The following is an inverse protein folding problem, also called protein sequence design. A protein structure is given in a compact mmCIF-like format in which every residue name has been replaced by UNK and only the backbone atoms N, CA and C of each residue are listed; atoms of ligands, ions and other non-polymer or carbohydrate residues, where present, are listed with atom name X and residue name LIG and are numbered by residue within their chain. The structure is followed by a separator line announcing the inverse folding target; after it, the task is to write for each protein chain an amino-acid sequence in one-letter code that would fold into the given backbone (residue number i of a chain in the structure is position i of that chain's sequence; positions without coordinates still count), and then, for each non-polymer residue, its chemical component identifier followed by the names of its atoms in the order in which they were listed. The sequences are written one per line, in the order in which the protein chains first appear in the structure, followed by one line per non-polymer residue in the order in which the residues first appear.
data_IF_853111699649
#
_entry.id   IF_853111699649
#
_cell.length_a   1.000
_cell.length_b   1.000
_cell.length_c   1.000
_cell.angle_alpha   90.00
_cell.angle_beta   90.00
_cell.angle_gamma   90.00
#
_symmetry.space_group_name_H-M   'P 1'
#
loop_
_entity.id
_entity.type
_entity.pdbx_description
1 polymer ?
#
# COMPACT_ATOMS: atom_id res chain seq x y z
N UNK A 1 -11.51 -16.17 3.93
CA UNK A 1 -11.41 -16.48 2.30
C UNK A 1 -12.42 -14.80 2.04
N UNK A 2 -13.34 -14.59 2.51
CA UNK A 2 -14.58 -14.01 2.04
C UNK A 2 -14.06 -12.82 2.28
N UNK A 3 -13.38 -11.83 2.91
CA UNK A 3 -12.87 -10.43 3.51
C UNK A 3 -12.61 -9.70 2.84
N UNK A 4 -11.35 -10.60 1.76
CA UNK A 4 -10.14 -9.69 1.03
C UNK A 4 -11.04 -9.82 -0.33
N UNK A 5 -12.18 -10.53 -0.87
CA UNK A 5 -12.73 -10.35 -2.00
C UNK A 5 -14.19 -9.25 -1.64
N UNK A 6 -14.44 -9.08 -0.54
CA UNK A 6 -15.92 -8.09 -0.61
C UNK A 6 -15.02 -6.51 -0.61
N UNK A 7 -13.95 -6.34 -0.40
CA UNK A 7 -13.30 -4.87 -0.28
C UNK A 7 -13.01 -4.50 -1.94
N UNK A 8 -12.62 -5.14 -2.66
CA UNK A 8 -12.19 -5.00 -4.75
C UNK A 8 -13.80 -4.86 -5.53
N UNK A 9 -14.81 -4.49 -4.73
CA UNK A 9 -15.90 -4.21 -5.50
C UNK A 9 -15.07 -2.82 -6.67
N UNK A 10 -14.86 -2.94 -7.84
CA UNK A 10 -14.92 -2.38 -9.11
C UNK A 10 -16.30 -2.08 -9.26
N UNK A 11 -16.27 -0.33 -9.78
CA UNK A 11 -17.29 0.16 -9.83
C UNK A 11 -17.68 -0.31 -11.15
N UNK A 12 -18.95 -0.68 -11.61
CA UNK A 12 -19.96 -1.49 -13.25
C UNK A 12 -19.37 0.05 -13.69
N UNK A 13 -19.17 -0.83 -15.22
CA UNK A 13 -19.00 0.23 -16.39
C UNK A 13 -20.12 1.40 -16.47
N UNK A 14 -21.26 1.62 -16.03
CA UNK A 14 -22.11 1.86 -15.96
C UNK A 14 -22.53 3.34 -14.96
N UNK A 15 -21.38 3.19 -13.84
CA UNK A 15 -20.13 4.10 -12.96
C UNK A 15 -19.61 4.51 -12.69
N UNK A 16 -18.87 4.75 -14.11
CA UNK A 16 -17.69 5.34 -14.54
C UNK A 16 -17.62 6.59 -14.55
N UNK A 17 -17.06 7.72 -14.36
CA UNK A 17 -17.00 9.27 -14.40
C UNK A 17 -16.07 9.32 -15.18
N UNK A 18 -16.60 9.92 -16.54
CA UNK A 18 -15.43 10.67 -17.89
C UNK A 18 -14.57 11.57 -16.97
N UNK A 19 -13.39 11.93 -17.23
CA UNK A 19 -12.53 12.66 -16.99
C UNK A 19 -12.39 13.83 -17.45
N UNK A 20 -13.70 14.23 -18.29
CA UNK A 20 -13.96 15.50 -17.97
C UNK A 20 -14.96 15.96 -17.56
N UNK A 21 -15.97 15.35 -16.59
CA UNK A 21 -16.25 15.28 -14.98
C UNK A 21 -15.53 15.83 -14.12
N UNK A 22 -14.60 14.85 -13.94
CA UNK A 22 -13.46 14.92 -13.37
C UNK A 22 -13.16 16.25 -12.92
N UNK A 23 -12.30 16.75 -14.23
CA UNK A 23 -11.42 18.06 -14.13
C UNK A 23 -12.94 19.14 -14.08
N UNK A 24 -14.02 19.29 -14.24
CA UNK A 24 -14.71 19.79 -13.51
C UNK A 24 -15.50 20.37 -12.47
N UNK A 25 -15.11 18.95 -11.55
CA UNK A 25 -15.20 18.75 -9.40
C UNK A 25 -13.91 19.38 -9.28
N UNK A 26 -12.66 19.31 -9.90
CA UNK A 26 -11.68 20.18 -9.41
C UNK A 26 -11.57 21.32 -9.72
N UNK A 27 -12.35 21.59 -11.00
CA UNK A 27 -12.38 23.36 -11.08
C UNK A 27 -13.99 23.36 -10.03
N UNK A 28 -14.42 23.41 -9.63
CA UNK A 28 -15.49 23.43 -8.37
C UNK A 28 -14.84 23.39 -7.13
N UNK A 29 -14.20 22.55 -6.73
CA UNK A 29 -13.51 22.59 -5.61
C UNK A 29 -11.89 23.50 -5.41
N UNK A 30 -11.31 24.37 -6.82
CA UNK A 30 -10.62 25.22 -6.74
C UNK A 30 -11.65 26.65 -6.06
N UNK A 31 -12.39 26.51 -6.50
CA UNK A 31 -13.58 28.27 -6.58
C UNK A 31 -13.63 27.95 -5.34
N UNK A 32 -14.31 26.62 -4.71
CA UNK A 32 -14.83 26.40 -3.16
C UNK A 32 -13.92 26.57 -1.91
N UNK A 33 -12.27 26.25 -2.21
CA UNK A 33 -11.85 27.08 -1.71
C UNK A 33 -11.35 28.73 -1.74
N UNK A 34 -11.85 29.21 -2.72
CA UNK A 34 -11.99 30.88 -2.84
C UNK A 34 -10.71 31.00 -3.74
N UNK A 35 -10.16 30.14 -4.80
CA UNK A 35 -9.13 30.50 -5.76
C UNK A 35 -9.95 30.90 -6.97
N UNK A 36 -9.01 31.36 -7.99
CA UNK A 36 -9.53 31.84 -9.23
C UNK A 36 -9.01 30.46 -10.16
N UNK A 37 -9.98 29.77 -10.38
CA UNK A 37 -9.18 28.97 -11.62
C UNK A 37 -9.07 29.14 -13.12
N UNK A 38 -9.17 30.31 -13.49
CA UNK A 38 -8.98 31.06 -14.38
C UNK A 38 -7.64 31.78 -14.58
N UNK A 39 -6.85 32.22 -13.11
CA UNK A 39 -5.65 32.37 -13.80
C UNK A 39 -4.51 31.53 -14.06
N UNK A 40 -3.31 32.18 -14.98
CA UNK A 40 -2.29 31.42 -15.58
C UNK A 40 -1.99 30.31 -14.87
N UNK A 41 -1.39 30.16 -13.40
CA UNK A 41 -1.19 29.62 -12.76
C UNK A 41 -1.81 28.04 -12.55
N UNK A 42 -3.02 28.28 -12.56
CA UNK A 42 -4.03 27.44 -12.32
C UNK A 42 -5.12 26.73 -13.88
N UNK A 43 -4.83 27.14 -14.84
CA UNK A 43 -5.70 26.89 -16.03
C UNK A 43 -5.45 25.63 -16.35
N UNK A 44 -3.97 24.71 -16.11
CA UNK A 44 -4.01 23.09 -16.12
C UNK A 44 -4.21 22.45 -15.41
N UNK A 45 -4.12 23.22 -13.98
CA UNK A 45 -4.25 22.47 -12.58
C UNK A 45 -5.54 21.01 -12.76
N UNK A 46 -6.73 21.09 -13.07
CA UNK A 46 -7.74 20.70 -12.82
C UNK A 46 -6.87 19.22 -14.22
N UNK A 47 -6.67 19.74 -15.32
CA UNK A 47 -6.18 18.37 -16.15
C UNK A 47 -4.72 17.89 -15.79
N UNK A 48 -3.90 18.72 -14.85
CA UNK A 48 -2.78 17.56 -13.40
C UNK A 48 -3.21 17.04 -12.15
N UNK A 49 -4.32 17.45 -12.02
CA UNK A 49 -5.14 16.78 -11.22
C UNK A 49 -5.60 15.36 -11.35
N UNK A 50 -6.41 15.30 -12.64
CA UNK A 50 -6.96 14.14 -13.07
C UNK A 50 -5.47 12.79 -13.44
N UNK A 51 -4.23 13.49 -13.87
CA UNK A 51 -3.42 12.71 -14.50
C UNK A 51 -2.45 12.54 -12.92
N UNK A 52 -2.73 13.23 -11.69
CA UNK A 52 -1.96 12.91 -10.54
C UNK A 52 -2.75 11.47 -10.27
N UNK A 53 -4.22 11.91 -10.16
CA UNK A 53 -5.01 10.80 -8.75
C UNK A 53 -4.78 9.71 -9.26
N UNK A 54 -4.95 9.30 -11.32
CA UNK A 54 -4.73 8.30 -11.99
C UNK A 54 -3.24 7.28 -11.04
N UNK A 55 -1.99 8.55 -10.99
CA UNK A 55 -0.93 7.86 -10.99
C UNK A 55 -0.81 7.77 -9.01
N UNK A 56 -1.55 8.22 -8.33
CA UNK A 56 -1.58 7.82 -7.16
C UNK A 56 -3.07 6.54 -6.83
N UNK A 57 -3.44 6.29 -7.65
CA UNK A 57 -4.83 5.69 -7.00
C UNK A 57 -4.77 4.05 -8.37
N UNK A 58 -3.35 4.22 -9.13
CA UNK A 58 -3.38 2.93 -10.30
C UNK A 58 -3.33 1.70 -9.52
N UNK A 59 -3.36 1.08 -8.13
CA UNK A 59 -3.30 0.28 -7.29
C UNK A 59 -4.65 -0.56 -7.34
N UNK A 60 -6.09 0.07 -7.96
CA UNK A 60 -7.11 -0.05 -8.06
C UNK A 60 -7.08 -1.09 -9.37
N UNK A 61 -6.97 -0.62 -10.45
CA UNK A 61 -6.29 -1.44 -11.46
C UNK A 61 -5.63 -2.81 -12.16
N UNK A 62 -4.95 -2.25 -10.98
CA UNK A 62 -3.73 -3.57 -10.70
C UNK A 62 -4.02 -4.79 -9.58
N UNK A 63 -3.29 -6.26 -10.26
CA UNK A 63 -3.91 -7.08 -9.75
C UNK A 63 -2.65 -8.00 -9.23
N UNK A 64 -2.54 -8.07 -7.54
CA UNK A 64 -1.50 -8.27 -6.74
C UNK A 64 -1.20 -9.51 -6.82
N UNK A 65 -1.92 -10.40 -7.41
CA UNK A 65 -1.58 -12.03 -7.57
C UNK A 65 -0.91 -11.98 -8.83
N UNK A 66 -1.08 -11.69 -9.61
CA UNK A 66 -0.62 -11.55 -10.73
C UNK A 66 0.94 -11.07 -10.85
N UNK A 67 1.35 -10.23 -9.71
CA UNK A 67 2.53 -10.06 -9.93
C UNK A 67 3.43 -10.91 -9.03
N UNK A 68 2.83 -11.96 -8.20
CA UNK A 68 3.33 -12.99 -7.45
C UNK A 68 3.18 -14.29 -8.41
N UNK A 69 2.68 -14.50 -9.58
CA UNK A 69 3.01 -15.88 -10.48
C UNK A 69 3.97 -16.61 -10.56
N UNK A 70 5.21 -15.34 -10.93
CA UNK A 70 6.57 -15.85 -11.26
C UNK A 70 7.23 -16.20 -10.07
N UNK A 71 7.41 -17.15 -10.06
CA UNK A 71 8.59 -17.62 -9.15
C UNK A 71 9.62 -18.45 -9.34
N UNK A 72 10.13 -18.91 -8.25
CA UNK A 72 11.52 -19.71 -8.82
C UNK A 72 11.34 -20.86 -7.86
N UNK A 73 11.39 -22.36 -8.33
CA UNK A 73 11.69 -23.62 -7.57
C UNK A 73 12.81 -23.69 -6.97
N UNK A 74 14.38 -23.40 -7.35
CA UNK A 74 15.65 -23.10 -6.64
C UNK A 74 15.80 -22.70 -5.46
N UNK A 75 14.91 -23.82 -4.47
CA UNK A 75 15.24 -23.09 -2.97
C UNK A 75 15.56 -24.66 -1.82
N UNK A 76 16.33 -25.70 -2.76
CA UNK A 76 16.58 -26.22 -1.94
C UNK A 76 17.78 -26.20 -0.79
N UNK A 77 17.14 -26.45 0.02
CA UNK A 77 17.41 -26.50 1.72
C UNK A 77 17.68 -25.19 2.05
N UNK A 78 17.31 -24.09 1.62
CA UNK A 78 16.93 -23.40 2.97
C UNK A 78 15.24 -22.52 3.40
N UNK A 79 15.66 -23.16 4.58
CA UNK A 79 14.17 -23.05 5.89
C UNK A 79 14.40 -21.63 6.47
N UNK A 80 14.64 -20.82 6.09
CA UNK A 80 14.49 -19.79 7.27
C UNK A 80 13.66 -18.26 6.69
N UNK A 81 13.88 -17.63 6.95
CA UNK A 81 13.18 -16.30 6.83
C UNK A 81 13.97 -15.26 5.60
N UNK A 82 13.59 -14.96 4.56
CA UNK A 82 13.91 -14.13 3.72
C UNK A 82 13.11 -12.40 4.07
N UNK A 83 14.19 -11.41 4.02
CA UNK A 83 13.40 -10.51 4.54
C UNK A 83 14.01 -9.38 3.63
N UNK A 84 13.05 -8.64 3.16
CA UNK A 84 13.63 -7.32 2.64
C UNK A 84 12.53 -6.00 3.20
N UNK A 85 13.55 -5.28 4.08
CA UNK A 85 13.27 -4.13 4.61
C UNK A 85 14.00 -2.62 3.96
N UNK A 86 13.05 -2.06 4.15
CA UNK A 86 13.00 -0.58 4.09
C UNK A 86 12.55 0.22 2.83
N UNK A 87 11.13 -0.91 2.01
CA UNK A 87 10.68 -0.83 0.61
C UNK A 87 10.04 0.58 1.20
N UNK A 88 10.30 1.95 0.21
CA UNK A 88 9.31 3.02 0.09
C UNK A 88 8.18 2.87 0.10
N UNK A 89 7.42 3.42 0.75
CA UNK A 89 5.55 3.73 0.83
C UNK A 89 5.14 4.85 0.59
N UNK A 90 4.48 4.94 -0.15
CA UNK A 90 3.47 6.26 -0.16
C UNK A 90 2.09 5.73 -0.91
N UNK A 91 1.27 6.03 0.45
CA UNK A 91 -0.39 6.23 0.02
C UNK A 91 -1.32 7.02 0.35
N UNK A 92 -2.08 7.03 0.06
CA UNK A 92 -3.36 7.85 1.35
C UNK A 92 -4.25 7.43 2.07
N UNK A 93 -4.60 8.21 3.25
CA UNK A 93 -5.31 8.08 4.14
C UNK A 93 -6.86 8.36 3.44
N UNK A 94 -7.91 6.87 3.39
CA UNK A 94 -9.08 6.90 3.50
C UNK A 94 -9.56 7.67 3.67
N UNK A 95 -9.67 8.70 5.06
CA UNK A 95 -10.45 9.74 5.54
C UNK A 95 -10.17 11.06 5.08
N UNK A 96 -9.30 11.70 4.48
CA UNK A 96 -8.97 12.53 4.06
C UNK A 96 -8.05 12.99 2.95
N UNK A 97 -7.98 11.97 2.13
CA UNK A 97 -7.06 11.61 0.93
C UNK A 97 -5.71 12.40 1.06
N UNK A 98 -5.86 12.20 2.28
CA UNK A 98 -3.89 13.20 2.56
C UNK A 98 -2.76 11.80 2.47
N UNK A 99 -1.54 12.22 1.98
CA UNK A 99 -0.44 11.52 1.65
C UNK A 99 -0.03 10.57 3.48
N UNK A 100 0.40 9.52 3.05
CA UNK A 100 0.86 8.26 4.58
C UNK A 100 2.46 8.17 3.37
N UNK A 101 3.26 8.48 3.84
CA UNK A 101 4.61 8.31 4.03
C UNK A 101 5.43 7.25 4.85
N UNK A 102 5.84 6.50 4.58
CA UNK A 102 6.76 5.78 5.48
C UNK A 102 7.77 4.40 4.97
N UNK A 103 7.85 3.76 5.30
CA UNK A 103 8.23 2.56 4.70
C UNK A 103 7.70 1.22 5.21
N UNK A 104 7.85 0.11 4.40
CA UNK A 104 7.04 -1.29 4.96
C UNK A 104 8.40 -2.28 4.55
N UNK A 105 8.64 -3.47 5.98
CA UNK A 105 9.64 -4.13 5.72
C UNK A 105 8.69 -5.25 5.34
N UNK A 106 8.98 -6.66 4.65
CA UNK A 106 8.45 -7.97 4.95
C UNK A 106 9.97 -8.55 5.23
N UNK A 107 8.94 -9.98 5.71
CA UNK A 107 9.15 -11.17 6.25
C UNK A 107 8.65 -12.53 5.71
N UNK A 108 9.35 -13.51 5.02
CA UNK A 108 8.33 -14.58 4.43
C UNK A 108 9.25 -15.71 4.48
N UNK A 109 8.56 -16.89 5.17
CA UNK A 109 9.29 -18.27 5.25
C UNK A 109 8.59 -18.95 4.17
N UNK A 110 9.98 -19.07 2.90
CA UNK A 110 9.63 -20.27 1.67
C UNK A 110 9.11 -21.88 2.63
N UNK A 111 8.28 -22.42 1.36
CA UNK A 111 7.92 -23.71 1.67
C UNK A 111 8.47 -24.32 0.69
N UNK A 112 8.44 -23.70 -0.55
CA UNK A 112 8.92 -24.47 -1.88
C UNK A 112 9.44 -23.98 -2.85
N UNK A 113 9.31 -22.75 -3.42
CA UNK A 113 9.32 -21.56 -3.88
C UNK A 113 9.87 -20.34 -3.11
N UNK A 114 10.61 -19.75 -4.16
CA UNK A 114 10.80 -18.09 -3.51
C UNK A 114 10.20 -17.35 -4.96
N UNK A 115 10.30 -15.41 -4.17
CA UNK A 115 9.99 -14.98 -5.94
C UNK A 115 10.74 -13.65 -5.43
N UNK A 116 10.73 -12.91 -6.41
CA UNK A 116 12.01 -12.18 -6.95
C UNK A 116 11.36 -11.05 -5.73
N UNK A 117 12.72 -10.58 -5.43
CA UNK A 117 12.47 -9.35 -4.15
C UNK A 117 12.09 -8.14 -5.11
N UNK A 118 11.79 -7.97 -6.23
CA UNK A 118 11.49 -7.01 -6.88
C UNK A 118 9.69 -6.68 -6.65
N UNK A 119 9.00 -8.50 -6.81
CA UNK A 119 7.67 -8.87 -6.68
C UNK A 119 7.30 -8.41 -5.52
N UNK A 120 8.10 -8.41 -4.29
CA UNK A 120 7.73 -7.62 -3.12
C UNK A 120 7.44 -6.23 -2.89
N UNK A 121 8.27 -5.37 -3.19
CA UNK A 121 7.75 -3.82 -3.43
C UNK A 121 7.20 -3.60 -4.15
N UNK A 122 6.90 -4.41 -5.36
CA UNK A 122 5.67 -4.30 -6.36
C UNK A 122 4.32 -4.48 -5.80
N UNK A 123 3.87 -5.38 -4.69
CA UNK A 123 2.90 -6.09 -4.13
C UNK A 123 2.61 -4.61 -3.11
N UNK A 124 3.75 -3.69 -2.16
CA UNK A 124 3.54 -3.00 -1.36
C UNK A 124 3.17 -1.87 -2.19
N UNK A 125 3.37 -1.05 -3.35
CA UNK A 125 3.13 -0.51 -4.30
C UNK A 125 1.66 -0.35 -4.97
N UNK A 126 1.44 -1.77 -5.42
CA UNK A 126 -0.10 -1.67 -5.71
C UNK A 126 -1.40 -1.58 -4.68
N UNK A 127 -0.71 -2.13 -3.00
CA UNK A 127 -1.74 -1.78 -2.44
C UNK A 127 -1.43 -0.66 -1.71
N UNK A 128 -0.46 0.18 -1.86
CA UNK A 128 -0.31 1.56 -1.09
C UNK A 128 -1.24 2.81 -2.29
N UNK A 129 -0.98 2.29 -3.48
CA UNK A 129 -1.84 3.18 -4.52
C UNK A 129 -3.18 2.88 -4.53
N UNK A 130 -4.02 3.48 -3.45
CA UNK A 130 -5.51 2.97 -2.96
C UNK A 130 -5.64 3.85 -1.72
N UNK A 131 -6.45 4.26 -1.85
CA UNK A 131 -7.13 4.79 -0.36
C UNK A 131 -7.14 3.76 0.84
N UNK A 132 -6.59 4.07 2.03
CA UNK A 132 -6.06 3.00 2.91
C UNK A 132 -6.31 3.30 4.41
N UNK A 133 -6.90 2.58 5.21
CA UNK A 133 -5.83 2.63 6.41
C UNK A 133 -4.91 1.96 6.56
N UNK A 134 -3.37 2.71 7.40
CA UNK A 134 -2.34 1.63 7.65
C UNK A 134 -2.42 -0.10 7.71
N UNK A 135 -3.82 -0.40 8.82
CA UNK A 135 -3.89 -1.53 9.37
C UNK A 135 -4.14 -2.49 7.94
N UNK A 136 -5.56 -2.24 6.94
CA UNK A 136 -5.91 -2.83 6.44
C UNK A 136 -4.67 -2.75 5.37
N UNK A 137 -3.62 -1.36 5.39
CA UNK A 137 -2.77 -1.59 3.93
C UNK A 137 -1.72 -3.08 4.20
N UNK A 138 -1.19 -3.08 5.74
CA UNK A 138 -0.28 -4.13 6.60
C UNK A 138 -1.04 -5.57 6.45
N UNK A 139 -2.24 -5.69 7.04
CA UNK A 139 -2.98 -7.18 6.64
C UNK A 139 -3.17 -7.59 5.07
N UNK A 140 -3.42 -6.88 4.40
CA UNK A 140 -3.79 -6.82 2.72
C UNK A 140 -2.53 -7.64 2.08
N UNK A 141 -0.88 -7.03 2.36
CA UNK A 141 0.24 -7.58 1.95
C UNK A 141 0.21 -8.80 2.29
N UNK A 142 0.23 -8.72 3.69
CA UNK A 142 0.98 -9.19 4.12
C UNK A 142 -0.36 -11.01 3.85
N UNK A 143 -1.34 -11.19 3.62
CA UNK A 143 -2.38 -12.01 3.25
C UNK A 143 -2.14 -12.70 1.96
N UNK A 144 -2.47 -11.25 1.01
CA UNK A 144 -1.61 -12.16 -0.41
C UNK A 144 -0.41 -12.59 -0.29
N UNK A 145 0.67 -12.20 0.22
CA UNK A 145 1.78 -12.72 0.10
C UNK A 145 1.93 -14.22 0.50
N UNK A 146 1.20 -14.44 1.41
CA UNK A 146 0.71 -15.70 2.28
C UNK A 146 0.22 -16.66 1.57
N UNK A 147 -0.68 -15.99 0.74
CA UNK A 147 -1.81 -16.95 -0.47
C UNK A 147 -0.61 -17.55 -1.45
N UNK A 148 -0.46 -16.52 -2.20
CA UNK A 148 0.13 -16.77 -3.45
C UNK A 148 1.35 -17.51 -3.54
N UNK A 149 2.26 -16.96 -1.98
CA UNK A 149 3.49 -17.96 -2.27
C UNK A 149 3.36 -19.16 -1.49
N UNK A 150 2.18 -19.63 -0.94
CA UNK A 150 1.71 -20.86 -0.12
C UNK A 150 2.96 -21.02 1.27
N UNK A 151 3.08 -19.53 1.79
CA UNK A 151 4.68 -19.62 2.60
C UNK A 151 4.14 -20.06 3.91
N UNK A 152 5.10 -20.63 4.99
CA UNK A 152 5.32 -21.06 5.85
C UNK A 152 4.84 -20.13 6.70
N UNK A 153 4.99 -18.93 6.93
CA UNK A 153 5.29 -17.66 7.53
C UNK A 153 5.28 -16.53 6.63
N UNK A 154 4.30 -15.44 7.27
CA UNK A 154 5.04 -14.09 6.73
C UNK A 154 4.50 -12.94 8.09
N UNK A 155 5.58 -11.92 7.54
CA UNK A 155 5.63 -11.05 8.79
C UNK A 155 5.97 -9.56 7.66
N UNK A 156 4.34 -8.63 8.19
CA UNK A 156 4.35 -6.99 7.49
C UNK A 156 4.69 -5.97 8.58
N UNK A 157 5.69 -5.28 8.57
CA UNK A 157 5.50 -4.19 9.42
C UNK A 157 5.53 -3.22 8.65
N UNK A 158 4.54 -2.07 8.94
CA UNK A 158 5.02 -0.25 8.41
C UNK A 158 5.31 0.50 9.27
N UNK A 159 6.09 1.56 8.97
CA UNK A 159 6.14 2.72 9.57
C UNK A 159 6.10 3.38 8.87
N UNK A 160 4.79 4.84 9.30
CA UNK A 160 4.72 6.05 8.59
C UNK A 160 4.23 6.85 8.87
N UNK A 161 4.34 8.12 8.76
CA UNK A 161 3.82 9.33 9.22
C UNK A 161 2.37 9.79 7.80
N UNK A 162 1.49 10.08 8.77
CA UNK A 162 0.44 10.09 8.32
C UNK A 162 0.12 12.31 8.37
N UNK A 163 0.31 12.33 7.04
CA UNK A 163 -0.12 14.34 6.72
C UNK A 163 -1.51 14.51 7.25
N UNK A 164 -2.33 13.73 7.60
CA UNK A 164 -4.13 14.15 8.22
C UNK A 164 -3.61 15.13 9.39
N UNK A 165 -2.49 14.07 10.31
CA UNK A 165 -1.97 14.37 11.78
C UNK A 165 -0.71 15.64 11.49
N UNK A 166 -0.45 15.65 10.82
CA UNK A 166 0.76 16.24 10.50
C UNK A 166 0.37 17.63 10.05
N UNK A 167 0.01 18.21 9.08
CA UNK A 167 -0.28 19.30 8.15
C UNK A 167 -1.83 19.60 8.93
N UNK A 168 -2.65 19.08 9.28
CA UNK A 168 -4.18 19.77 10.16
C UNK A 168 -4.29 19.19 11.34
N UNK A 169 -5.42 19.14 11.98
CA UNK A 169 -6.04 18.69 13.18
C UNK A 169 -5.14 18.39 14.47
N UNK A 170 -4.78 17.77 14.56
CA UNK A 170 -3.56 17.29 15.72
C UNK A 170 -2.17 18.02 15.70
N UNK A 171 -2.07 18.50 15.10
CA UNK A 171 -0.38 19.18 14.10
C UNK A 171 0.63 18.30 15.10
N UNK A 172 0.98 16.92 14.69
CA UNK A 172 1.81 16.21 15.49
C UNK A 172 2.63 15.60 14.43
N UNK A 173 3.92 17.01 14.21
CA UNK A 173 4.81 16.37 13.03
C UNK A 173 5.93 15.52 13.04
N UNK A 174 5.96 15.07 14.45
CA UNK A 174 7.14 13.91 14.62
C UNK A 174 6.01 12.51 14.72
N UNK A 175 5.22 12.54 14.73
CA UNK A 175 4.42 11.10 14.78
C UNK A 175 4.38 10.27 14.17
N UNK A 176 4.61 8.62 13.98
CA UNK A 176 4.59 7.97 13.28
C UNK A 176 3.76 6.54 13.67
N UNK A 177 3.17 5.98 12.98
CA UNK A 177 2.51 4.78 13.24
C UNK A 177 3.03 4.02 12.66
N UNK A 178 3.16 2.92 13.57
CA UNK A 178 3.59 1.16 13.28
C UNK A 178 2.51 0.54 13.38
N UNK A 179 2.19 -0.28 12.40
CA UNK A 179 1.69 -1.11 12.05
C UNK A 179 2.22 -2.84 12.02
N UNK A 180 2.36 -4.00 12.20
CA UNK A 180 2.40 -5.12 12.24
C UNK A 180 1.30 -6.40 12.03
N UNK A 181 1.76 -7.29 11.31
CA UNK A 181 0.23 -8.36 11.06
C UNK A 181 1.62 -9.64 10.74
N UNK A 182 1.32 -10.50 11.27
CA UNK A 182 2.12 -12.00 11.01
C UNK A 182 1.16 -12.46 10.69
N UNK A 183 1.46 -13.82 10.12
CA UNK A 183 0.90 -15.04 9.89
C UNK A 183 1.84 -16.35 9.89
N UNK A 184 0.86 -17.32 10.20
CA UNK A 184 2.05 -18.62 9.94
C UNK A 184 2.35 -18.69 11.14
N UNK A 185 4.22 -19.51 11.05
CA UNK A 185 5.41 -19.42 12.34
C UNK A 185 5.75 -18.02 12.47
N UNK A 186 5.83 -17.41 12.02
CA UNK A 186 5.59 -15.60 12.80
C UNK A 186 4.48 -15.17 13.46
N UNK A 187 3.33 -16.29 13.67
CA UNK A 187 2.07 -15.92 14.62
C UNK A 187 2.37 -16.92 15.86
N UNK A 188 2.67 -18.11 15.30
CA UNK A 188 2.93 -19.33 16.27
C UNK A 188 3.88 -19.10 17.53
N UNK A 189 5.17 -18.49 16.57
CA UNK A 189 6.48 -18.56 17.08
C UNK A 189 7.00 -17.45 17.84
N UNK A 190 6.92 -16.48 18.99
CA UNK A 190 7.25 -15.66 19.36
C UNK A 190 9.14 -15.19 18.84
N UNK A 191 9.69 -16.75 18.48
CA UNK A 191 11.23 -16.65 18.35
C UNK A 191 11.68 -16.07 17.03
N UNK A 192 10.47 -16.40 15.81
CA UNK A 192 10.39 -15.78 14.65
C UNK A 192 9.99 -14.12 14.44
N UNK A 193 9.40 -13.39 15.09
CA UNK A 193 9.02 -12.26 15.01
C UNK A 193 10.18 -11.73 16.06
N UNK A 194 11.08 -12.21 17.01
CA UNK A 194 11.67 -11.45 17.58
C UNK A 194 13.26 -11.26 16.85
N UNK A 195 12.96 -12.33 16.29
CA UNK A 195 14.18 -12.18 14.98
C UNK A 195 14.01 -11.19 14.26
N UNK A 196 12.72 -11.50 13.33
CA UNK A 196 12.52 -10.28 12.48
C UNK A 196 12.11 -8.57 13.07
N UNK A 197 11.93 -8.48 14.16
CA UNK A 197 12.06 -7.21 14.60
C UNK A 197 13.55 -6.49 14.98
N UNK A 198 14.54 -7.59 15.64
CA UNK A 198 15.71 -7.14 15.74
C UNK A 198 16.15 -6.88 14.35
N UNK A 199 15.71 -7.46 13.07
CA UNK A 199 16.37 -6.90 11.56
C UNK A 199 15.95 -5.83 11.14
N UNK A 200 14.66 -5.20 11.40
CA UNK A 200 13.89 -4.29 10.43
C UNK A 200 14.47 -3.41 11.46
N UNK A 201 14.65 -3.45 12.85
CA UNK A 201 15.27 -1.95 13.86
C UNK A 201 16.15 -2.19 14.10
N UNK A 202 17.48 -2.13 13.69
CA UNK A 202 18.82 -1.79 12.73
C UNK A 202 19.05 -1.17 11.73
#
# INVERSE_FOLDING_TARGET
MKLVKDIDKTLKDSEKVSEKEVEEAFVKIIKWMGEDPSREGLLSTPKRLVKAFREYFKGYSEDPEKILEKTFGDVIGYDDMVIQKNISLQSHCEHHMAPIIGVAHIAYIPNKRVVGLSKLARVVEVFSKRLQTQERLTMQIANTLMQALSAKGVAVSIDATHQCMTMRGVKKEQATTITNYYLGKFKEDLSYQNRYLRFITK
#
